data_IF_563506758752
#
_entry.id   IF_563506758752
#
_cell.length_a   1.000
_cell.length_b   1.000
_cell.length_c   1.000
_cell.angle_alpha   90.00
_cell.angle_beta   90.00
_cell.angle_gamma   90.00
#
_symmetry.space_group_name_H-M   'P 1'
#
loop_
_entity.id
_entity.type
_entity.pdbx_description
1 polymer ?
#
# COMPACT_ATOMS: atom_id res chain seq x y z
N UNK A 1 -17.96 -7.62 2.02
CA UNK A 1 -16.12 -7.76 2.51
C UNK A 1 -15.98 -6.31 1.72
N UNK A 2 -15.49 -5.47 2.35
CA UNK A 2 -14.97 -4.16 2.21
C UNK A 2 -13.12 -3.97 2.18
N UNK A 3 -12.73 -3.63 0.78
CA UNK A 3 -11.59 -3.99 1.19
C UNK A 3 -11.32 -2.23 0.33
N UNK A 4 -10.23 -1.06 1.37
CA UNK A 4 -10.00 0.03 1.12
C UNK A 4 -8.66 0.22 1.54
N UNK A 5 -8.24 1.69 0.41
CA UNK A 5 -7.08 1.62 0.66
C UNK A 5 -6.08 2.65 -0.17
N UNK A 6 -5.11 3.08 0.63
CA UNK A 6 -4.69 3.85 0.33
C UNK A 6 -3.37 4.30 -0.97
N UNK A 7 -2.81 5.50 -1.06
CA UNK A 7 -1.42 5.72 -2.22
C UNK A 7 -0.46 5.01 -2.02
N UNK A 8 0.11 5.19 -2.84
CA UNK A 8 2.08 4.59 -2.51
C UNK A 8 1.93 3.05 -2.66
N UNK A 9 3.25 2.48 -2.76
CA UNK A 9 3.25 1.33 -2.99
C UNK A 9 2.65 0.01 -2.66
N UNK A 10 1.67 0.43 -1.47
CA UNK A 10 0.92 -1.01 -1.24
C UNK A 10 -0.26 -0.60 -2.00
N UNK A 11 -1.11 0.58 -2.67
CA UNK A 11 -1.92 0.95 -3.42
C UNK A 11 -1.56 -0.16 -4.41
N UNK A 12 -0.58 -0.44 -5.51
CA UNK A 12 -0.28 -1.08 -6.08
C UNK A 12 -0.16 -2.83 -6.32
N UNK A 13 0.81 -3.46 -4.99
CA UNK A 13 0.59 -4.88 -4.28
C UNK A 13 -1.17 -4.96 -4.05
N UNK A 14 -1.55 -4.73 -3.58
CA UNK A 14 -3.49 -4.92 -3.40
C UNK A 14 -3.87 -4.67 -4.49
N UNK A 15 -3.74 -3.61 -5.19
CA UNK A 15 -4.21 -3.63 -6.67
C UNK A 15 -4.03 -4.89 -7.59
N UNK A 16 -3.04 -4.90 -7.53
CA UNK A 16 -2.61 -6.37 -8.37
C UNK A 16 -3.18 -7.95 -7.54
N UNK A 17 -2.99 -7.61 -6.55
CA UNK A 17 -3.00 -9.35 -5.93
C UNK A 17 -4.66 -9.55 -5.43
N UNK A 18 -5.35 -8.45 -5.45
CA UNK A 18 -7.22 -8.92 -4.91
C UNK A 18 -7.82 -9.42 -6.33
N UNK A 19 -8.54 -10.45 -5.34
CA UNK A 19 -9.57 -11.08 -6.19
C UNK A 19 -10.81 -10.53 -5.84
N UNK A 20 -12.20 -10.24 -6.68
CA UNK A 20 -12.92 -10.26 -6.00
C UNK A 20 -14.07 -10.91 -6.73
N UNK A 21 -14.01 -12.44 -6.04
CA UNK A 21 -14.76 -13.45 -6.25
C UNK A 21 -16.26 -13.78 -5.86
N UNK A 22 -17.06 -12.53 -5.35
CA UNK A 22 -18.26 -12.52 -4.75
C UNK A 22 -19.11 -10.93 -4.86
N UNK A 23 -20.42 -10.84 -5.44
CA UNK A 23 -21.20 -9.84 -5.75
C UNK A 23 -21.08 -8.70 -4.50
N UNK A 24 -20.98 -9.18 -3.57
CA UNK A 24 -21.19 -8.50 -2.02
C UNK A 24 -19.62 -8.07 -1.86
N UNK A 25 -18.63 -7.91 -2.65
CA UNK A 25 -17.54 -7.38 -2.34
C UNK A 25 -17.23 -6.26 -2.87
N UNK A 26 -16.53 -5.21 -2.34
CA UNK A 26 -16.03 -3.63 -2.43
C UNK A 26 -14.98 -3.63 -3.08
N UNK A 27 -14.14 -2.69 -3.72
CA UNK A 27 -13.04 -2.24 -3.35
C UNK A 27 -12.69 -0.90 -3.82
N UNK A 28 -12.64 0.08 -2.49
CA UNK A 28 -12.94 1.28 -2.86
C UNK A 28 -11.44 1.71 -2.49
N UNK A 29 -10.40 2.28 -3.63
CA UNK A 29 -9.21 2.60 -3.58
C UNK A 29 -9.31 4.64 -3.33
N UNK A 30 -8.39 5.16 -2.69
CA UNK A 30 -8.04 6.39 -2.98
C UNK A 30 -7.02 6.59 -4.68
N UNK A 31 -7.48 6.39 -5.31
CA UNK A 31 -6.53 6.59 -7.12
C UNK A 31 -6.47 7.86 -7.32
N UNK A 32 -7.18 8.58 -8.11
CA UNK A 32 -6.77 9.93 -8.80
C UNK A 32 -6.18 10.60 -7.91
N UNK A 33 -6.59 11.11 -6.93
CA UNK A 33 -6.41 11.87 -5.79
C UNK A 33 -4.63 11.63 -4.93
N UNK A 34 -4.92 10.03 -5.31
CA UNK A 34 -3.53 9.60 -4.23
C UNK A 34 -3.04 10.18 -2.78
N UNK A 35 -4.29 10.32 -2.22
CA UNK A 35 -4.30 11.02 -1.12
C UNK A 35 -3.86 10.34 0.68
N UNK A 36 -2.36 10.40 0.95
CA UNK A 36 -1.90 10.60 2.34
C UNK A 36 -2.97 10.43 3.32
N UNK A 37 -3.14 9.01 3.91
CA UNK A 37 -3.69 9.24 5.27
C UNK A 37 -5.47 8.36 4.85
N UNK A 38 -5.90 8.57 3.74
CA UNK A 38 -6.79 7.82 3.32
C UNK A 38 -7.45 7.04 4.26
N UNK A 39 -6.86 5.73 4.09
CA UNK A 39 -7.63 4.59 4.56
C UNK A 39 -8.19 4.41 6.19
N UNK A 40 -7.72 4.76 7.25
CA UNK A 40 -8.21 5.00 8.45
C UNK A 40 -9.81 5.60 8.26
N UNK A 41 -9.92 6.60 7.56
CA UNK A 41 -11.00 7.03 7.75
C UNK A 41 -12.29 6.90 6.60
N UNK A 42 -11.92 6.63 5.72
CA UNK A 42 -12.66 5.94 4.61
C UNK A 42 -13.08 4.66 5.17
N UNK A 43 -12.15 3.85 6.32
CA UNK A 43 -12.73 2.78 6.91
C UNK A 43 -13.75 2.70 8.06
N UNK A 44 -13.73 3.66 8.13
CA UNK A 44 -14.55 4.12 9.41
C UNK A 44 -15.82 4.64 8.70
N UNK A 45 -15.55 4.88 7.42
CA UNK A 45 -17.07 5.82 6.91
C UNK A 45 -17.92 4.34 6.45
N UNK A 46 -17.14 3.70 5.52
CA UNK A 46 -17.71 1.92 4.90
C UNK A 46 -18.19 1.51 6.30
N UNK A 47 -17.45 1.35 7.14
CA UNK A 47 -18.17 0.51 8.35
C UNK A 47 -19.25 0.98 8.70
N UNK A 48 -19.65 2.56 9.26
CA UNK A 48 -20.58 3.12 9.49
C UNK A 48 -22.09 3.10 8.63
N UNK A 49 -21.06 3.26 7.41
CA UNK A 49 -22.28 2.85 6.16
C UNK A 49 -22.61 1.59 6.01
N UNK A 50 -22.49 0.69 6.39
CA UNK A 50 -22.74 -0.31 6.61
C UNK A 50 -23.23 -1.45 7.98
N UNK A 51 -24.02 -0.68 8.54
CA UNK A 51 -23.81 -1.01 9.80
C UNK A 51 -23.18 -1.96 10.71
N UNK A 52 -21.92 -1.05 10.85
CA UNK A 52 -20.93 -1.92 11.72
C UNK A 52 -20.36 -3.20 10.72
N UNK A 53 -20.28 -3.53 9.66
CA UNK A 53 -19.92 -4.55 8.91
C UNK A 53 -18.36 -4.47 8.98
N UNK A 54 -17.64 -6.09 9.09
CA UNK A 54 -15.78 -5.63 8.89
C UNK A 54 -15.63 -5.29 7.66
N UNK A 55 -14.70 -4.27 7.86
CA UNK A 55 -13.93 -3.38 6.97
C UNK A 55 -12.34 -4.02 6.74
N UNK A 56 -11.91 -4.28 5.82
CA UNK A 56 -10.04 -4.76 5.70
C UNK A 56 -9.44 -3.40 5.22
N UNK A 57 -8.47 -2.58 5.66
CA UNK A 57 -8.27 -1.38 5.35
C UNK A 57 -6.38 -1.66 5.51
N UNK A 58 -5.92 -1.29 3.89
CA UNK A 58 -4.67 -1.00 3.76
C UNK A 58 -3.77 -0.07 3.56
N UNK A 59 -2.82 0.45 4.12
CA UNK A 59 -2.24 1.47 4.42
C UNK A 59 -0.69 1.00 4.35
N UNK A 60 0.09 2.27 4.16
CA UNK A 60 1.64 2.51 4.45
C UNK A 60 1.51 2.81 5.87
N UNK A 61 2.59 2.77 6.43
CA UNK A 61 3.52 3.10 7.89
C UNK A 61 3.24 4.77 7.76
N UNK A 62 3.88 5.17 6.87
CA UNK A 62 3.91 6.82 6.49
C UNK A 62 2.28 7.49 6.24
N UNK A 63 1.91 6.54 5.87
CA UNK A 63 0.39 7.06 5.43
C UNK A 63 -0.66 6.85 6.89
N UNK A 64 -0.52 6.02 7.57
CA UNK A 64 -1.25 5.95 8.69
C UNK A 64 -1.03 6.59 9.97
N UNK A 65 0.40 7.88 9.52
CA UNK A 65 0.87 9.01 10.66
C UNK A 65 0.24 10.19 10.37
N UNK A 66 -0.55 10.47 8.97
CA UNK A 66 -0.74 11.66 8.74
C UNK A 66 -2.75 11.78 9.48
N UNK A 67 -3.12 10.40 9.80
CA UNK A 67 -4.87 10.32 10.70
C UNK A 67 -4.78 9.40 11.64
N UNK A 68 -3.80 9.25 12.20
CA UNK A 68 -3.63 8.52 13.23
C UNK A 68 -4.43 8.10 14.48
N UNK A 69 -4.81 9.71 14.52
CA UNK A 69 -5.70 10.24 15.76
C UNK A 69 -7.39 9.64 15.66
N UNK A 70 -7.17 8.80 14.35
CA UNK A 70 -8.62 8.29 14.19
C UNK A 70 -9.06 7.31 14.58
N UNK A 71 -7.91 6.70 15.22
CA UNK A 71 -7.43 4.98 16.10
C UNK A 71 -8.86 5.51 17.24
N UNK A 72 -8.79 6.40 17.50
CA UNK A 72 -9.35 6.50 18.90
C UNK A 72 -11.06 6.72 18.32
N UNK A 73 -11.65 6.96 17.16
CA UNK A 73 -13.13 7.21 16.34
C UNK A 73 -13.59 5.94 16.15
N UNK A 74 -12.17 4.75 15.95
CA UNK A 74 -12.33 3.35 16.01
C UNK A 74 -12.60 2.41 16.88
N UNK A 75 -12.14 3.05 18.54
CA UNK A 75 -12.18 2.43 19.22
C UNK A 75 -13.79 2.95 20.48
N UNK A 76 -13.98 4.28 19.91
CA UNK A 76 -15.03 4.47 20.21
C UNK A 76 -16.26 4.55 19.97
N UNK A 77 -16.90 4.03 18.88
CA UNK A 77 -17.42 3.35 17.76
C UNK A 77 -17.84 1.45 17.48
N UNK A 78 -16.23 1.22 18.42
CA UNK A 78 -15.96 -0.21 18.33
C UNK A 78 -16.10 -0.93 17.22
N UNK A 79 -15.74 -0.43 15.75
CA UNK A 79 -15.83 -0.45 14.68
C UNK A 79 -15.00 -1.66 14.31
N UNK A 80 -15.26 -2.69 13.46
CA UNK A 80 -14.34 -4.29 13.36
C UNK A 80 -13.36 -3.58 12.28
N UNK A 81 -12.77 -2.84 12.17
CA UNK A 81 -12.18 -2.65 11.04
C UNK A 81 -10.41 -2.98 11.05
N UNK A 82 -10.20 -4.16 10.07
CA UNK A 82 -8.69 -5.01 9.92
C UNK A 82 -7.71 -4.29 8.99
N UNK A 83 -7.04 -3.16 9.82
CA UNK A 83 -6.09 -2.44 9.35
C UNK A 83 -4.35 -2.87 9.40
N UNK A 84 -4.53 -3.52 8.06
CA UNK A 84 -3.41 -3.95 7.83
C UNK A 84 -2.33 -2.81 6.98
N UNK A 85 -1.15 -2.70 8.13
CA UNK A 85 -0.09 -2.11 7.70
C UNK A 85 0.98 -2.20 6.93
N UNK A 86 1.23 -2.01 5.87
CA UNK A 86 2.71 -2.45 5.03
C UNK A 86 3.51 -1.97 5.40
N UNK A 87 4.78 -1.87 5.93
CA UNK A 87 5.65 -1.42 7.06
C UNK A 87 6.67 -1.59 6.04
N UNK A 88 7.41 -0.43 5.34
CA UNK A 88 8.83 -0.74 4.84
C UNK A 88 9.71 0.46 5.34
N UNK A 89 9.48 0.53 6.02
CA UNK A 89 10.23 1.91 7.33
C UNK A 89 10.52 3.30 5.89
N UNK A 90 9.35 3.77 5.89
CA UNK A 90 9.33 5.03 4.75
C UNK A 90 8.57 5.57 4.07
N UNK A 91 8.84 6.38 2.70
CA UNK A 91 7.97 6.71 1.82
C UNK A 91 8.43 6.13 0.82
N UNK A 92 8.05 4.61 0.50
CA UNK A 92 8.34 3.86 -0.83
C UNK A 92 8.27 4.59 -1.98
N UNK A 93 7.19 5.44 -2.27
CA UNK A 93 7.27 6.00 -3.82
C UNK A 93 8.43 6.70 -3.81
N UNK A 94 8.52 7.58 -3.05
CA UNK A 94 9.73 9.00 -3.01
C UNK A 94 11.11 8.55 -2.96
N UNK A 95 11.27 6.95 -2.21
CA UNK A 95 12.67 6.13 -2.76
C UNK A 95 12.66 6.06 -3.66
N UNK A 96 11.52 5.29 -4.45
CA UNK A 96 11.74 4.51 -5.85
C UNK A 96 11.64 5.82 -6.56
N UNK A 97 11.51 7.07 -6.80
CA UNK A 97 11.60 7.92 -7.49
C UNK A 97 13.03 8.76 -7.41
N UNK A 98 13.12 9.06 -5.64
CA UNK A 98 14.93 8.93 -5.77
C UNK A 98 15.85 8.31 -6.19
N UNK A 99 15.72 6.65 -6.14
CA UNK A 99 16.47 5.43 -6.94
C UNK A 99 16.65 6.15 -8.36
N UNK A 100 15.63 5.91 -9.31
CA UNK A 100 15.20 5.80 -10.50
C UNK A 100 16.02 7.04 -11.25
N UNK A 101 15.45 8.53 -10.46
CA UNK A 101 15.63 9.60 -11.27
C UNK A 101 16.68 10.64 -10.89
N UNK A 102 17.38 10.40 -9.33
CA UNK A 102 18.16 11.14 -8.13
C UNK A 102 19.29 10.97 -7.68
N UNK A 103 19.97 9.96 -9.05
CA UNK A 103 21.17 9.04 -8.71
C UNK A 103 21.36 8.44 -6.79
N UNK A 104 20.08 8.06 -6.11
CA UNK A 104 19.59 7.60 -5.32
C UNK A 104 20.21 8.70 -3.78
N UNK A 105 19.95 9.75 -4.22
CA UNK A 105 20.18 10.92 -3.38
C UNK A 105 18.89 10.72 -2.64
N UNK A 106 18.67 10.00 -1.54
CA UNK A 106 17.42 9.80 -0.62
C UNK A 106 17.62 11.09 0.13
N UNK A 107 16.36 11.90 0.23
CA UNK A 107 16.14 12.87 1.05
C UNK A 107 14.38 12.84 1.59
N UNK A 108 14.26 12.70 3.02
CA UNK A 108 12.75 12.71 3.73
C UNK A 108 12.23 11.46 3.46
N UNK A 109 12.71 10.24 3.10
CA UNK A 109 11.90 9.35 2.32
C UNK A 109 11.31 8.01 3.97
N UNK A 110 13.25 8.45 4.56
CA UNK A 110 13.11 7.21 5.89
C UNK A 110 14.02 7.66 7.25
N UNK A 111 14.17 7.39 8.19
CA UNK A 111 15.04 7.70 8.86
C UNK A 111 16.27 8.03 8.73
N UNK A 112 17.01 7.23 8.24
CA UNK A 112 18.56 7.81 7.52
C UNK A 112 18.55 8.64 6.09
N UNK A 113 17.35 9.32 6.29
CA UNK A 113 17.07 10.55 5.24
C UNK A 113 16.29 12.12 5.91
N UNK A 114 15.98 11.68 7.41
CA UNK A 114 15.26 12.96 7.89
C UNK A 114 13.93 12.42 8.45
N UNK A 115 13.18 11.62 7.86
CA UNK A 115 12.05 11.33 8.43
C UNK A 115 11.77 9.64 9.53
N UNK A 116 11.11 9.67 10.40
CA UNK A 116 11.33 8.45 11.33
C UNK A 116 9.29 8.36 11.01
N UNK A 117 9.09 7.00 12.24
CA UNK A 117 7.68 7.08 12.45
C UNK A 117 7.84 6.10 13.78
N UNK A 118 6.60 6.08 14.57
CA UNK A 118 6.36 5.28 15.87
C UNK A 118 6.42 3.90 15.56
N UNK A 119 6.86 3.07 16.32
CA UNK A 119 6.57 1.84 16.74
C UNK A 119 4.57 1.50 16.38
N UNK A 120 4.33 0.96 15.78
CA UNK A 120 2.65 0.64 15.90
C UNK A 120 2.15 0.01 16.80
N UNK A 121 3.27 -1.16 17.15
CA UNK A 121 2.67 -1.99 18.12
C UNK A 121 2.30 -1.42 19.74
N UNK A 122 3.48 -0.43 19.57
CA UNK A 122 3.19 0.69 21.00
C UNK A 122 2.27 1.70 20.88
N UNK A 123 1.61 1.82 19.44
CA UNK A 123 0.81 2.86 18.96
C UNK A 123 -0.43 2.27 19.71
N UNK A 124 -0.51 0.98 19.03
CA UNK A 124 -2.16 0.40 19.57
C UNK A 124 -2.56 -0.09 20.42
N UNK A 125 -1.30 -0.15 21.55
CA UNK A 125 -1.36 -0.48 22.91
C UNK A 125 -1.94 0.77 23.37
N UNK A 126 -1.23 1.96 22.91
CA UNK A 126 -1.79 3.33 23.62
C UNK A 126 -3.41 3.44 23.51
N UNK A 127 -3.86 2.80 22.27
CA UNK A 127 -5.36 2.95 21.90
C UNK A 127 -6.18 1.96 22.64
N UNK A 128 -5.23 0.81 23.18
CA UNK A 128 -6.27 -0.29 23.48
C UNK A 128 -6.35 -1.67 22.58
N UNK A 129 -6.09 -1.13 21.49
CA UNK A 129 -6.29 -2.24 19.98
C UNK A 129 -5.07 -3.42 19.45
N UNK A 130 -6.27 -4.17 19.82
CA UNK A 130 -4.92 -5.78 19.37
C UNK A 130 -4.36 -5.66 18.50
N UNK A 131 -3.06 -5.58 18.17
CA UNK A 131 -1.97 -5.97 17.44
C UNK A 131 -1.31 -7.19 17.22
N UNK A 132 -1.03 -6.99 16.21
CA UNK A 132 -0.17 -8.28 15.67
C UNK A 132 0.96 -7.86 14.82
N UNK A 133 2.52 -8.39 14.92
CA UNK A 133 3.09 -7.75 13.47
C UNK A 133 3.88 -8.84 13.09
N UNK A 134 3.60 -9.34 12.04
CA UNK A 134 4.26 -10.07 10.91
C UNK A 134 5.78 -9.52 10.42
N UNK A 135 7.01 -10.73 10.44
CA UNK A 135 8.09 -10.26 10.22
C UNK A 135 8.12 -11.53 9.87
N UNK A 136 8.01 -12.42 9.32
CA UNK A 136 8.62 -13.34 8.54
C UNK A 136 6.82 -14.56 8.22
N UNK A 137 7.20 -15.29 6.82
CA UNK A 137 6.25 -15.85 6.00
C UNK A 137 5.60 -17.14 6.56
N UNK A 138 6.25 -17.80 7.45
CA UNK A 138 6.26 -19.26 7.78
C UNK A 138 4.57 -19.49 8.51
N UNK A 139 3.97 -17.96 9.29
CA UNK A 139 2.77 -18.30 10.09
C UNK A 139 1.76 -17.61 9.67
N UNK A 140 1.89 -17.15 8.30
CA UNK A 140 1.40 -15.95 7.83
C UNK A 140 -0.34 -16.25 7.46
N UNK A 141 -0.27 -17.51 7.21
CA UNK A 141 -2.41 -17.77 6.99
C UNK A 141 -2.74 -18.22 8.71
N UNK A 142 -1.91 -18.41 9.43
CA UNK A 142 -2.66 -18.60 11.00
C UNK A 142 -2.54 -16.94 11.63
N UNK A 143 -2.03 -16.04 11.13
CA UNK A 143 -2.02 -14.81 11.08
C UNK A 143 -2.86 -14.12 11.10
N UNK A 144 -3.10 -13.67 9.56
CA UNK A 144 -4.40 -13.65 9.11
C UNK A 144 -5.54 -14.49 9.55
N UNK A 145 -5.27 -15.37 9.44
CA UNK A 145 -6.92 -16.05 10.00
C UNK A 145 -7.52 -15.78 11.92
N UNK A 146 -6.53 -15.15 12.34
CA UNK A 146 -6.42 -14.43 13.86
C UNK A 146 -6.60 -12.89 13.83
N UNK A 147 -6.51 -12.12 12.47
CA UNK A 147 -6.53 -11.02 13.15
C UNK A 147 -8.00 -10.92 12.29
N UNK A 148 -9.01 -11.55 11.37
CA UNK A 148 -10.14 -12.08 10.60
C UNK A 148 -10.81 -11.85 11.15
N UNK A 149 -10.26 -13.23 12.39
CA UNK A 149 -11.82 -13.79 13.15
C UNK A 149 -11.69 -13.29 14.29
N UNK A 150 -10.40 -11.92 15.06
CA UNK A 150 -10.87 -11.42 16.49
C UNK A 150 -12.19 -10.56 15.96
N UNK A 151 -13.36 -10.58 17.27
CA UNK A 151 -13.64 -9.48 17.68
C UNK A 151 -13.39 -8.53 17.96
N UNK A 152 -13.92 -6.75 16.99
CA UNK A 152 -13.43 -5.48 17.35
C UNK A 152 -12.54 -5.58 15.97
N UNK A 153 -11.43 -3.89 16.36
CA UNK A 153 -10.82 -3.58 15.45
C UNK A 153 -9.37 -4.21 15.89
N UNK A 154 -8.16 -4.29 14.79
CA UNK A 154 -7.13 -5.03 14.79
C UNK A 154 -5.79 -4.45 13.81
N UNK A 155 -4.81 -4.25 14.25
CA UNK A 155 -3.90 -3.06 13.42
C UNK A 155 -2.70 -4.57 13.16
N UNK A 156 -2.68 -4.81 12.19
CA UNK A 156 -1.85 -5.83 11.75
C UNK A 156 -0.64 -4.81 11.09
N UNK A 157 0.58 -4.89 12.00
CA UNK A 157 2.24 -4.46 11.57
C UNK A 157 2.55 -5.30 10.55
N UNK A 158 2.34 -5.52 8.95
CA UNK A 158 3.69 -6.44 8.00
C UNK A 158 4.63 -5.63 7.82
N UNK A 159 5.80 -6.65 8.27
CA UNK A 159 7.07 -5.90 7.94
C UNK A 159 7.47 -6.04 6.09
N UNK A 160 7.53 -5.34 5.39
CA UNK A 160 7.92 -6.02 4.00
C UNK A 160 9.68 -5.07 3.45
N UNK A 161 9.89 -6.04 2.40
CA UNK A 161 11.27 -5.43 2.08
C UNK A 161 11.05 -4.28 1.43
N UNK A 162 12.03 -3.19 1.89
CA UNK A 162 12.31 -1.83 1.75
C UNK A 162 12.10 -1.64 0.34
N UNK A 163 13.00 -2.38 -0.29
CA UNK A 163 13.28 -2.72 -1.91
C UNK A 163 12.52 -3.43 -2.68
N UNK A 164 11.01 -2.68 -2.54
CA UNK A 164 10.20 -3.63 -3.48
C UNK A 164 10.02 -2.92 -4.57
N UNK A 165 9.87 -3.56 -5.79
CA UNK A 165 9.95 -2.88 -7.22
C UNK A 165 8.10 -3.31 -6.96
N UNK A 166 7.67 -2.19 -7.85
CA UNK A 166 6.27 -2.12 -8.61
C UNK A 166 6.23 -2.53 -10.20
N UNK A 167 6.00 -3.45 -10.35
CA UNK A 167 5.81 -4.63 -11.45
C UNK A 167 5.05 -5.26 -12.05
N UNK A 168 4.48 -4.92 -13.08
CA UNK A 168 5.14 -3.85 -14.32
C UNK A 168 4.69 -3.25 -13.84
N UNK A 169 5.65 -1.41 -14.76
CA UNK A 169 5.53 -0.68 -14.79
C UNK A 169 5.72 0.20 -15.60
N UNK A 170 4.86 1.39 -16.10
CA UNK A 170 5.57 2.20 -17.35
C UNK A 170 6.94 2.97 -16.79
N UNK A 171 7.82 2.80 -17.40
CA UNK A 171 8.99 3.43 -16.94
C UNK A 171 9.42 5.02 -17.53
N UNK A 172 9.35 5.94 -17.10
CA UNK A 172 10.07 6.87 -17.55
C UNK A 172 11.62 6.99 -17.82
N UNK A 173 12.38 7.26 -19.01
CA UNK A 173 13.63 7.38 -18.93
C UNK A 173 14.04 9.08 -18.98
N UNK A 174 15.21 9.37 -18.15
CA UNK A 174 16.20 10.39 -18.61
C UNK A 174 16.92 10.58 -20.19
N UNK A 175 16.42 11.49 -20.90
CA UNK A 175 16.91 11.68 -21.63
C UNK A 175 18.61 12.16 -21.70
N UNK A 176 19.28 12.53 -22.95
CA UNK A 176 21.14 12.82 -22.51
C UNK A 176 20.77 14.13 -22.38
N UNK A 177 19.85 14.83 -22.50
CA UNK A 177 19.39 16.46 -22.50
C UNK A 177 18.43 17.05 -20.51
N UNK A 178 18.59 15.24 -20.38
CA UNK A 178 17.67 15.37 -19.02
C UNK A 178 16.55 15.19 -19.01
N UNK A 179 15.87 15.76 -20.62
CA UNK A 179 13.99 15.80 -20.42
C UNK A 179 13.93 14.55 -20.32
N UNK A 180 12.58 14.22 -19.45
CA UNK A 180 11.67 12.53 -19.37
C UNK A 180 10.85 12.01 -20.42
N UNK A 181 10.61 11.09 -21.32
CA UNK A 181 9.98 10.51 -21.99
C UNK A 181 9.53 8.92 -21.36
N UNK A 182 8.04 8.69 -21.72
CA UNK A 182 7.73 7.81 -21.12
C UNK A 182 8.00 6.40 -22.63
N UNK A 183 8.03 5.28 -22.49
CA UNK A 183 7.94 4.71 -23.20
C UNK A 183 6.07 4.07 -22.96
N UNK A 184 5.69 3.70 -24.28
CA UNK A 184 3.98 3.26 -24.44
C UNK A 184 3.87 2.10 -23.32
N UNK A 185 2.31 2.00 -23.52
CA UNK A 185 2.00 0.94 -21.90
C UNK A 185 2.27 -0.46 -22.67
N UNK A 186 2.70 -0.81 -23.60
CA UNK A 186 3.09 -2.01 -24.31
C UNK A 186 4.72 -2.65 -24.09
N UNK A 187 5.81 -1.71 -23.50
CA UNK A 187 6.99 -1.74 -23.40
C UNK A 187 7.29 -1.76 -22.01
N UNK A 188 6.47 -2.18 -20.70
CA UNK A 188 6.40 -2.22 -19.61
C UNK A 188 7.74 -2.89 -19.00
N UNK A 189 8.53 -2.34 -17.91
CA UNK A 189 9.16 -3.20 -17.21
C UNK A 189 8.73 -4.27 -16.15
N UNK A 190 9.47 -4.84 -15.83
CA UNK A 190 10.72 -5.45 -16.97
C UNK A 190 10.51 -5.77 -18.17
N UNK A 191 11.83 -5.17 -18.74
CA UNK A 191 11.81 -5.11 -20.40
C UNK A 191 12.40 -6.61 -20.94
N UNK A 192 11.26 -6.66 -21.70
CA UNK A 192 11.56 -8.62 -22.60
C UNK A 192 12.40 -8.65 -23.68
N UNK A 193 13.21 -9.39 -23.78
CA UNK A 193 13.88 -9.48 -25.08
C UNK A 193 13.23 -8.78 -26.50
N UNK A 194 14.19 -8.27 -26.86
CA UNK A 194 13.81 -7.51 -28.21
C UNK A 194 12.85 -8.23 -29.31
N UNK A 195 13.04 -9.99 -29.93
CA UNK A 195 12.38 -10.94 -30.12
C UNK A 195 11.45 -10.70 -29.64
N UNK A 196 11.43 -11.10 -28.23
CA UNK A 196 9.72 -12.01 -27.66
C UNK A 196 9.26 -10.82 -27.12
N UNK A 197 9.20 -9.51 -27.07
CA UNK A 197 8.45 -8.25 -27.25
C UNK A 197 7.70 -8.07 -28.16
N UNK A 198 8.29 -8.14 -29.63
CA UNK A 198 8.04 -8.39 -31.13
C UNK A 198 6.96 -9.36 -31.65
N UNK A 199 7.26 -10.71 -30.82
CA UNK A 199 6.34 -12.11 -31.12
C UNK A 199 5.14 -12.00 -30.71
N UNK A 200 5.01 -11.15 -29.33
CA UNK A 200 3.95 -11.19 -29.06
C UNK A 200 2.88 -9.60 -28.83
N UNK A 201 3.54 -8.31 -29.95
CA UNK A 201 2.81 -7.36 -30.09
C UNK A 201 1.63 -7.81 -31.35
N UNK A 202 0.15 -7.53 -30.82
CA UNK A 202 -0.62 -7.69 -31.66
C UNK A 202 -0.45 -6.21 -32.53
N UNK A 203 -0.25 -5.34 -32.74
CA UNK A 203 0.12 -3.72 -33.98
C UNK A 203 1.55 -3.69 -33.58
N UNK A 204 1.73 -3.13 -34.84
CA UNK A 204 3.00 -2.51 -35.06
C UNK A 204 3.76 -1.30 -33.81
N UNK A 205 5.05 -1.88 -33.89
CA UNK A 205 5.89 -0.52 -33.04
C UNK A 205 5.17 0.77 -33.55
N UNK A 206 4.85 1.79 -32.52
CA UNK A 206 4.94 3.30 -32.87
C UNK A 206 6.12 3.98 -32.18
N UNK A 207 6.71 4.42 -33.67
CA UNK A 207 8.08 5.37 -32.81
C UNK A 207 8.13 6.79 -31.98
#
# INVERSE_FOLDING_TARGET
>A
MFVNIHAGGTFYAVSQAIQLNHANQRYIPSSAMATMGYSLPAAIGISVATNGKRVIAFTGDGSLQQNIQELQTVIEYNLPIKLFVLNNDGYHSIRTSQTNYFEKRYIGESSKSGVSFPDITKIANAYGIKSVRVNETNNLDEVIEEVLNHDGPVICDVIVPREQEVIPTVASRVNKDGSMSSRPLEDMYPFLDRKEYKDNLFISEID
#
